data_IF_379874546449
#
_entry.id   IF_379874546449
#
_cell.length_a   1.000
_cell.length_b   1.000
_cell.length_c   1.000
_cell.angle_alpha   90.00
_cell.angle_beta   90.00
_cell.angle_gamma   90.00
#
_symmetry.space_group_name_H-M   'P 1'
#
loop_
_entity.id
_entity.type
_entity.pdbx_description
1 polymer ?
#
# COMPACT_ATOMS: atom_id res chain seq x y z
N UNK A 1 8.01 -55.03 -27.84
CA UNK A 1 6.49 -55.30 -27.69
C UNK A 1 6.23 -54.79 -26.66
N UNK A 2 5.45 -53.36 -26.78
CA UNK A 2 4.37 -52.78 -26.15
C UNK A 2 2.89 -52.98 -25.61
N UNK A 3 3.20 -53.53 -24.47
CA UNK A 3 1.34 -54.05 -24.38
C UNK A 3 0.64 -52.63 -23.43
N UNK A 4 0.05 -51.54 -24.14
CA UNK A 4 -0.85 -50.94 -23.80
C UNK A 4 -2.14 -51.47 -22.97
N UNK A 5 -1.51 -51.17 -22.20
CA UNK A 5 -2.86 -51.90 -20.79
C UNK A 5 -4.29 -51.04 -21.04
N UNK A 6 -5.16 -52.05 -21.24
CA UNK A 6 -6.55 -51.96 -21.85
C UNK A 6 -7.15 -51.23 -20.35
N UNK A 7 -8.05 -50.24 -20.51
CA UNK A 7 -8.45 -49.51 -19.52
C UNK A 7 -9.86 -50.65 -19.18
N UNK A 8 -9.76 -51.28 -17.46
CA UNK A 8 -10.76 -52.20 -17.50
C UNK A 8 -12.52 -51.26 -17.38
N UNK A 9 -13.48 -52.26 -18.22
CA UNK A 9 -14.36 -51.31 -18.29
C UNK A 9 -15.73 -51.19 -17.68
N UNK A 10 -15.02 -50.81 -16.00
CA UNK A 10 -15.77 -50.66 -14.74
C UNK A 10 -15.20 -50.00 -13.98
N UNK A 11 -14.25 -48.88 -14.04
CA UNK A 11 -13.67 -48.29 -13.03
C UNK A 11 -14.09 -47.18 -12.90
N UNK A 12 -14.64 -46.62 -14.29
CA UNK A 12 -15.62 -45.38 -13.64
C UNK A 12 -17.30 -45.78 -13.63
N UNK A 13 -17.85 -46.83 -12.88
CA UNK A 13 -18.71 -47.36 -12.45
C UNK A 13 -18.81 -47.53 -11.00
N UNK A 14 -17.56 -47.99 -10.52
CA UNK A 14 -16.91 -48.24 -8.81
C UNK A 14 -16.57 -47.08 -8.08
N UNK A 15 -16.28 -46.01 -9.42
CA UNK A 15 -15.94 -44.93 -8.54
C UNK A 15 -16.80 -43.75 -8.47
N UNK A 16 -18.27 -43.58 -9.30
CA UNK A 16 -18.85 -42.71 -9.83
C UNK A 16 -19.41 -41.65 -8.45
N UNK A 17 -19.12 -42.27 -7.50
CA UNK A 17 -19.36 -41.79 -5.93
C UNK A 17 -18.38 -40.41 -5.74
N UNK A 18 -17.18 -41.18 -5.94
CA UNK A 18 -16.20 -40.79 -5.49
C UNK A 18 -15.81 -39.53 -6.69
N UNK A 19 -15.79 -39.60 -7.59
CA UNK A 19 -16.12 -38.47 -9.03
C UNK A 19 -16.95 -37.62 -9.07
N UNK A 20 -18.55 -37.85 -8.05
CA UNK A 20 -19.76 -36.85 -8.33
C UNK A 20 -19.22 -35.95 -7.25
N UNK A 21 -18.58 -36.64 -5.74
CA UNK A 21 -17.76 -36.00 -4.60
C UNK A 21 -16.87 -34.76 -4.85
N UNK A 22 -15.95 -35.36 -5.73
CA UNK A 22 -14.66 -34.43 -6.54
C UNK A 22 -15.56 -33.06 -7.33
N UNK A 23 -16.52 -33.66 -8.05
CA UNK A 23 -17.42 -32.81 -9.07
C UNK A 23 -17.89 -31.73 -7.83
N UNK A 24 -18.59 -31.95 -6.86
CA UNK A 24 -19.31 -31.35 -6.03
C UNK A 24 -18.45 -30.62 -5.05
N UNK A 25 -16.96 -31.21 -4.68
CA UNK A 25 -16.58 -30.62 -3.35
C UNK A 25 -15.40 -29.89 -4.14
N UNK A 26 -15.24 -29.58 -5.17
CA UNK A 26 -14.26 -28.61 -5.96
C UNK A 26 -15.04 -27.51 -6.44
N UNK A 27 -15.91 -27.66 -6.73
CA UNK A 27 -16.95 -25.81 -6.91
C UNK A 27 -17.06 -25.26 -5.71
N UNK A 28 -17.57 -25.90 -4.77
CA UNK A 28 -18.42 -25.58 -3.21
C UNK A 28 -16.61 -25.36 -2.85
N UNK A 29 -15.45 -25.59 -2.91
CA UNK A 29 -14.51 -25.17 -1.96
C UNK A 29 -13.83 -23.94 -2.88
N UNK A 30 -13.98 -24.01 -4.32
CA UNK A 30 -13.61 -22.64 -5.05
C UNK A 30 -14.51 -21.77 -4.40
N UNK A 31 -15.64 -22.35 -4.27
CA UNK A 31 -17.19 -20.99 -3.95
C UNK A 31 -16.81 -20.30 -2.65
N UNK A 32 -16.35 -21.35 -1.65
CA UNK A 32 -16.03 -21.16 -0.32
C UNK A 32 -15.10 -20.05 -0.24
N UNK A 33 -13.46 -20.18 -1.16
CA UNK A 33 -12.68 -19.34 -0.78
C UNK A 33 -12.49 -18.01 -1.80
N UNK A 34 -13.06 -17.80 -2.73
CA UNK A 34 -13.83 -17.12 -3.82
C UNK A 34 -14.64 -15.86 -2.79
N UNK A 35 -15.62 -16.39 -1.96
CA UNK A 35 -16.22 -15.79 -1.52
C UNK A 35 -15.78 -15.40 -0.05
N UNK A 36 -14.81 -16.16 0.65
CA UNK A 36 -14.27 -15.49 1.83
C UNK A 36 -13.49 -14.05 1.29
N UNK A 37 -13.02 -14.64 0.00
CA UNK A 37 -11.66 -13.09 -0.62
C UNK A 37 -12.53 -11.83 -0.73
N UNK A 38 -13.92 -12.66 -1.70
CA UNK A 38 -14.81 -10.88 -2.20
C UNK A 38 -15.28 -10.75 -0.74
N UNK A 39 -15.93 -11.21 0.42
CA UNK A 39 -16.28 -10.74 1.48
C UNK A 39 -15.18 -9.85 2.33
N UNK A 40 -13.68 -10.33 2.50
CA UNK A 40 -12.64 -9.69 3.13
C UNK A 40 -12.77 -8.53 2.23
N UNK A 41 -12.24 -8.22 1.02
CA UNK A 41 -12.01 -7.50 0.35
C UNK A 41 -13.10 -6.13 0.29
N UNK A 42 -14.34 -6.61 0.05
CA UNK A 42 -15.73 -5.98 0.46
C UNK A 42 -15.57 -5.39 1.62
N UNK A 43 -15.31 -6.00 2.88
CA UNK A 43 -15.05 -5.30 4.25
C UNK A 43 -14.42 -4.37 4.22
N UNK A 44 -13.23 -4.69 4.15
CA UNK A 44 -11.79 -3.90 4.19
C UNK A 44 -11.79 -2.56 2.81
N UNK A 45 -12.73 -2.82 2.16
CA UNK A 45 -12.79 -1.58 1.49
C UNK A 45 -12.86 -0.03 1.71
N UNK A 46 -12.36 0.61 1.35
CA UNK A 46 -12.61 2.16 2.38
C UNK A 46 -13.56 2.99 1.40
N UNK A 47 -14.71 3.49 2.58
CA UNK A 47 -16.27 4.04 1.80
C UNK A 47 -16.07 5.27 1.91
N UNK A 48 -15.66 6.08 3.32
CA UNK A 48 -16.13 7.27 3.11
C UNK A 48 -14.68 8.09 3.91
N UNK A 49 -14.37 8.64 2.95
CA UNK A 49 -12.67 9.26 3.27
C UNK A 49 -12.84 10.37 4.58
N UNK A 50 -12.31 10.76 4.87
CA UNK A 50 -11.14 11.90 5.81
C UNK A 50 -10.82 12.92 5.17
N UNK A 51 -10.98 14.02 4.63
CA UNK A 51 -10.05 14.88 4.04
C UNK A 51 -9.21 15.53 4.98
N UNK A 52 -7.76 15.69 4.86
CA UNK A 52 -6.80 16.38 5.56
C UNK A 52 -7.26 17.91 5.22
N UNK A 53 -7.69 18.30 6.50
CA UNK A 53 -7.68 20.14 6.32
C UNK A 53 -6.36 20.51 6.15
N UNK A 54 -6.05 21.81 5.63
CA UNK A 54 -4.74 22.61 5.01
C UNK A 54 -3.73 22.88 6.62
N UNK A 55 -4.79 23.01 7.32
CA UNK A 55 -4.22 23.08 8.92
C UNK A 55 -3.79 22.04 9.74
N UNK A 56 -4.46 20.87 8.99
CA UNK A 56 -3.84 19.87 9.52
C UNK A 56 -5.28 18.90 9.87
N UNK A 57 -5.06 17.93 10.30
CA UNK A 57 -5.99 16.62 10.44
C UNK A 57 -6.07 15.60 11.70
N UNK A 58 -6.71 15.77 12.26
CA UNK A 58 -6.18 14.50 13.96
C UNK A 58 -7.24 13.05 13.42
N UNK A 59 -6.61 12.28 13.06
CA UNK A 59 -6.76 10.90 13.28
C UNK A 59 -5.81 9.46 13.39
N UNK A 60 -6.26 8.82 13.95
CA UNK A 60 -5.39 7.72 14.70
C UNK A 60 -4.53 7.85 15.62
N UNK A 61 -4.22 8.78 16.48
CA UNK A 61 -3.99 9.18 17.43
C UNK A 61 -2.33 10.03 17.02
N UNK A 62 -2.80 10.71 15.47
CA UNK A 62 -2.16 11.58 14.97
C UNK A 62 -2.80 12.58 14.21
N UNK A 63 -1.79 13.99 14.05
CA UNK A 63 -1.90 15.21 13.39
C UNK A 63 -1.10 15.03 11.99
N UNK A 64 -2.68 14.87 10.55
CA UNK A 64 -1.56 14.33 8.94
C UNK A 64 -2.09 16.07 8.73
N UNK A 65 -0.90 16.32 7.78
CA UNK A 65 -1.07 17.67 7.04
C UNK A 65 -0.68 17.09 5.25
N UNK A 66 -1.10 18.11 4.89
CA UNK A 66 -0.76 18.25 3.37
C UNK A 66 -0.27 17.37 2.86
N UNK A 67 -0.01 16.56 2.09
CA UNK A 67 0.82 15.80 1.27
C UNK A 67 1.54 16.36 -0.19
N UNK A 68 2.52 16.20 -0.47
CA UNK A 68 2.94 17.15 -1.63
C UNK A 68 3.90 15.77 -2.46
N UNK A 69 3.34 15.57 -3.54
CA UNK A 69 3.44 14.74 -4.67
C UNK A 69 4.35 15.30 -5.87
N UNK A 70 5.33 14.77 -6.11
CA UNK A 70 5.74 14.79 -6.94
C UNK A 70 6.26 13.62 -8.49
N UNK A 71 5.99 14.04 -9.39
CA UNK A 71 5.86 13.09 -10.73
C UNK A 71 7.49 12.94 -11.42
N UNK A 72 7.71 11.83 -12.02
CA UNK A 72 8.80 11.63 -12.27
C UNK A 72 9.74 12.28 -11.84
N UNK A 73 10.32 11.84 -10.05
CA UNK A 73 11.33 12.60 -9.51
C UNK A 73 12.84 11.67 -9.59
N UNK A 74 13.71 13.03 -9.48
CA UNK A 74 15.40 12.72 -9.79
C UNK A 74 15.25 12.02 -8.20
N UNK A 75 16.17 10.56 -8.49
CA UNK A 75 16.96 9.67 -7.87
C UNK A 75 17.61 10.41 -6.81
N UNK A 76 17.01 10.15 -5.57
CA UNK A 76 17.92 10.89 -4.70
C UNK A 76 18.89 9.78 -4.14
N UNK A 77 19.54 9.35 -4.08
CA UNK A 77 20.47 8.69 -4.27
C UNK A 77 21.28 7.71 -5.23
N UNK A 78 22.47 8.98 -5.67
CA UNK A 78 22.80 8.45 -7.39
C UNK A 78 24.13 6.97 -7.18
N UNK A 79 24.39 6.36 -6.01
CA UNK A 79 25.02 4.89 -6.19
C UNK A 79 24.22 4.08 -6.51
N UNK A 80 22.67 3.95 -6.20
CA UNK A 80 22.13 3.05 -7.16
C UNK A 80 21.67 2.96 -8.47
N UNK A 81 21.50 1.76 -8.82
CA UNK A 81 21.35 1.99 -10.36
C UNK A 81 19.63 1.20 -10.73
N UNK A 82 18.36 2.64 -10.47
CA UNK A 82 17.46 2.12 -10.51
C UNK A 82 16.69 0.85 -11.94
N UNK A 83 16.09 0.25 -10.95
CA UNK A 83 15.25 -0.66 -12.20
C UNK A 83 14.78 0.04 -13.20
N UNK A 84 14.83 -0.60 -14.41
CA UNK A 84 13.95 0.22 -15.62
C UNK A 84 12.81 -0.08 -15.14
N UNK A 85 11.58 1.05 -15.55
CA UNK A 85 10.47 0.77 -15.50
C UNK A 85 9.85 0.35 -16.61
N UNK A 86 8.54 -0.51 -16.39
CA UNK A 86 7.76 -0.83 -17.30
C UNK A 86 7.44 0.06 -18.48
N UNK A 87 7.05 -0.07 -19.93
CA UNK A 87 7.33 1.19 -20.44
C UNK A 87 5.67 1.46 -20.49
N UNK A 88 5.41 2.95 -20.28
CA UNK A 88 4.13 3.75 -20.21
C UNK A 88 4.12 3.88 -18.86
N UNK A 89 4.55 3.37 -17.44
CA UNK A 89 4.70 4.15 -16.44
C UNK A 89 5.65 5.37 -16.20
N UNK A 90 5.54 5.41 -14.83
CA UNK A 90 6.25 6.77 -14.24
C UNK A 90 6.24 6.41 -12.73
N UNK A 91 7.74 6.71 -12.13
CA UNK A 91 7.63 7.22 -10.56
C UNK A 91 6.67 8.20 -10.25
N UNK A 92 6.07 8.05 -8.92
CA UNK A 92 5.68 8.89 -8.31
C UNK A 92 6.01 8.85 -6.79
N UNK A 93 6.36 10.02 -6.16
CA UNK A 93 7.17 10.20 -4.78
C UNK A 93 6.32 11.20 -3.88
N UNK A 94 5.42 10.94 -3.06
CA UNK A 94 4.62 11.19 -2.03
C UNK A 94 5.61 11.59 -1.00
N UNK A 95 5.02 12.82 0.04
CA UNK A 95 5.55 13.01 1.10
C UNK A 95 4.52 13.63 1.83
N UNK A 96 4.43 12.57 3.20
CA UNK A 96 3.64 12.98 4.38
C UNK A 96 3.63 13.29 5.45
N UNK A 97 3.41 14.27 5.52
CA UNK A 97 3.90 15.14 7.20
C UNK A 97 2.61 14.65 8.13
N UNK A 98 3.33 14.23 9.76
CA UNK A 98 2.39 13.94 10.34
C UNK A 98 3.03 14.59 11.76
N UNK A 99 2.50 14.42 12.90
CA UNK A 99 2.41 15.03 14.36
C UNK A 99 2.29 14.22 15.15
N UNK A 100 2.87 13.14 16.22
CA UNK A 100 2.46 12.18 17.16
C UNK A 100 2.83 13.02 18.42
N UNK A 101 1.80 13.20 19.45
CA UNK A 101 2.22 13.95 20.57
C UNK A 101 2.46 13.10 21.64
N UNK A 102 1.81 11.88 21.29
CA UNK A 102 2.57 10.55 22.43
C UNK A 102 2.90 9.63 21.43
N UNK A 103 4.82 9.05 21.80
CA UNK A 103 5.53 8.07 20.73
C UNK A 103 4.80 6.93 21.01
N UNK A 104 3.63 6.54 21.92
CA UNK A 104 3.02 5.32 22.13
C UNK A 104 2.34 4.92 20.74
N UNK A 105 1.53 5.99 20.16
CA UNK A 105 0.48 5.38 19.11
C UNK A 105 1.54 5.20 17.89
N UNK A 106 3.23 5.66 17.73
CA UNK A 106 3.72 5.10 16.59
C UNK A 106 3.02 3.69 16.28
N UNK A 107 3.38 2.78 16.76
CA UNK A 107 2.94 1.46 17.09
C UNK A 107 1.24 0.92 17.30
N UNK A 108 1.01 1.69 17.85
CA UNK A 108 -0.43 1.62 18.48
C UNK A 108 -1.75 2.28 17.18
N UNK A 109 -1.76 3.50 17.33
CA UNK A 109 -2.68 3.91 16.17
C UNK A 109 -1.62 3.64 14.47
N UNK A 110 -0.61 4.08 14.46
CA UNK A 110 -0.07 3.87 12.98
C UNK A 110 0.28 2.49 12.60
N UNK A 111 0.85 2.04 13.55
CA UNK A 111 1.33 0.24 13.12
C UNK A 111 1.49 -0.18 12.07
N UNK A 112 -0.10 -0.08 11.61
CA UNK A 112 -0.55 -0.68 10.44
C UNK A 112 -1.04 -0.03 9.52
N UNK A 113 -0.48 1.29 9.20
CA UNK A 113 -1.26 2.19 8.38
C UNK A 113 -0.77 1.79 6.80
N UNK A 114 -1.04 1.59 5.81
CA UNK A 114 -0.96 1.60 4.41
C UNK A 114 -0.89 3.00 3.58
N UNK A 115 0.10 3.11 2.84
CA UNK A 115 -0.15 4.40 2.02
C UNK A 115 -0.40 3.81 0.80
N UNK A 116 -1.07 4.80 -0.20
CA UNK A 116 -1.92 4.29 -1.40
C UNK A 116 -2.33 5.61 -2.16
N UNK A 117 -2.36 5.49 -3.58
CA UNK A 117 -2.79 6.25 -4.50
C UNK A 117 -3.28 5.91 -5.32
N UNK A 118 -4.72 7.00 -5.01
CA UNK A 118 -5.84 6.50 -5.65
C UNK A 118 -5.90 7.35 -6.88
N UNK A 119 -6.80 6.80 -7.87
CA UNK A 119 -7.16 7.57 -9.38
C UNK A 119 -8.76 8.14 -9.22
N UNK A 120 -9.02 9.33 -10.06
CA UNK A 120 -10.44 9.75 -10.22
C UNK A 120 -11.02 8.70 -10.73
N UNK A 121 -10.67 7.80 -11.32
CA UNK A 121 -11.02 6.24 -12.17
C UNK A 121 -11.71 5.24 -10.74
N UNK A 122 -11.36 5.01 -9.85
CA UNK A 122 -11.42 4.47 -8.85
C UNK A 122 -9.92 3.25 -8.61
N UNK A 123 -9.08 3.14 -9.79
CA UNK A 123 -7.67 2.56 -9.17
C UNK A 123 -6.90 2.87 -8.32
N UNK A 124 -6.15 1.78 -7.34
CA UNK A 124 -5.58 2.09 -6.43
C UNK A 124 -3.98 1.78 -6.65
N UNK A 125 -2.96 2.13 -6.46
CA UNK A 125 -1.34 1.43 -6.43
C UNK A 125 -0.99 1.81 -4.98
N UNK A 126 0.01 0.73 -4.64
CA UNK A 126 0.36 0.57 -3.47
C UNK A 126 1.85 0.58 -3.21
N UNK A 127 2.42 1.48 -2.72
CA UNK A 127 3.63 1.77 -2.30
C UNK A 127 4.94 0.65 -3.04
N UNK A 128 6.00 1.23 -3.95
CA UNK A 128 7.05 0.32 -4.52
C UNK A 128 7.60 0.02 -3.08
N UNK A 129 7.96 -1.25 -3.09
CA UNK A 129 9.37 -1.29 -1.94
C UNK A 129 10.67 -1.64 -3.09
N UNK A 130 10.50 -1.50 -3.96
CA UNK A 130 11.81 -2.13 -4.83
C UNK A 130 12.39 -0.38 -5.39
N UNK A 131 11.89 0.73 -5.15
CA UNK A 131 12.13 2.09 -5.73
C UNK A 131 13.02 2.67 -4.59
N UNK A 132 13.72 1.78 -3.57
CA UNK A 132 14.67 2.69 -2.46
C UNK A 132 15.55 3.81 -2.83
N UNK A 133 16.08 3.96 -4.38
CA UNK A 133 17.03 4.94 -4.58
C UNK A 133 16.27 6.39 -4.71
N UNK A 134 15.00 6.20 -5.29
CA UNK A 134 14.02 7.50 -4.78
C UNK A 134 13.68 8.08 -3.53
N UNK A 135 13.51 7.31 -2.49
CA UNK A 135 13.34 7.21 -1.06
C UNK A 135 14.55 8.18 -0.71
N UNK A 136 14.26 9.04 -0.14
CA UNK A 136 15.24 10.33 0.54
C UNK A 136 14.59 10.55 2.12
N UNK A 137 13.49 9.79 2.54
CA UNK A 137 13.09 9.83 3.80
C UNK A 137 12.68 8.07 4.25
N UNK A 138 12.31 7.78 5.36
CA UNK A 138 11.46 6.78 6.13
C UNK A 138 10.59 7.23 5.47
N UNK A 139 9.92 5.58 4.74
CA UNK A 139 8.93 5.17 4.48
C UNK A 139 7.66 4.68 5.90
N UNK A 140 6.50 4.31 5.34
CA UNK A 140 5.53 3.84 6.48
C UNK A 140 5.30 4.96 7.02
N UNK A 141 4.22 4.74 7.86
CA UNK A 141 3.56 6.41 8.70
C UNK A 141 4.59 6.28 10.18
N UNK A 142 5.53 5.47 10.35
CA UNK A 142 6.40 5.23 11.82
C UNK A 142 7.48 6.06 11.61
N UNK A 143 7.86 6.79 10.47
CA UNK A 143 8.66 7.65 10.26
C UNK A 143 9.94 6.79 10.52
N UNK A 144 10.11 5.56 10.19
CA UNK A 144 11.12 4.64 10.24
C UNK A 144 12.00 4.62 11.48
N UNK A 145 13.18 3.83 11.11
CA UNK A 145 14.21 3.55 11.90
C UNK A 145 15.40 4.06 12.15
N UNK A 146 15.69 4.53 10.85
CA UNK A 146 16.68 4.12 9.58
C UNK A 146 17.86 5.50 10.53
N UNK A 147 18.80 4.69 11.03
CA UNK A 147 20.15 5.28 11.84
C UNK A 147 21.24 5.76 10.69
N UNK A 148 20.58 6.00 9.29
CA UNK A 148 21.53 6.38 8.27
C UNK A 148 20.88 8.00 8.26
N UNK A 149 19.38 8.30 8.03
CA UNK A 149 19.11 9.24 7.92
C UNK A 149 19.88 10.40 8.79
N UNK A 150 19.76 11.79 8.65
CA UNK A 150 19.82 13.35 9.74
C UNK A 150 18.43 12.96 10.41
N UNK A 151 18.43 13.28 11.88
CA UNK A 151 17.36 12.95 12.59
C UNK A 151 16.53 14.79 12.29
N UNK A 152 17.15 15.80 12.04
CA UNK A 152 16.90 17.03 11.58
C UNK A 152 17.44 17.73 10.39
N UNK A 153 16.68 17.92 9.28
CA UNK A 153 17.16 18.38 8.02
C UNK A 153 17.18 19.88 8.07
N UNK A 154 17.86 20.29 7.55
CA UNK A 154 18.68 21.63 7.64
C UNK A 154 16.86 22.46 7.09
N UNK A 155 16.93 23.61 7.29
CA UNK A 155 16.19 24.44 7.31
C UNK A 155 16.06 24.93 5.75
N UNK A 156 16.80 25.22 5.07
CA UNK A 156 17.10 25.20 3.78
C UNK A 156 16.39 24.11 2.88
N UNK A 157 16.11 22.53 3.10
CA UNK A 157 15.88 21.67 2.51
C UNK A 157 14.17 21.31 2.83
N UNK A 158 14.13 20.96 4.20
CA UNK A 158 12.90 21.02 4.39
C UNK A 158 12.95 21.17 6.23
N UNK A 159 11.98 22.17 7.18
CA UNK A 159 11.83 22.61 8.32
C UNK A 159 11.38 20.90 9.05
N UNK A 160 11.68 19.93 8.86
CA UNK A 160 11.10 18.61 9.13
C UNK A 160 11.75 17.70 10.01
N UNK A 161 11.55 17.02 10.61
CA UNK A 161 12.18 15.98 11.76
C UNK A 161 12.11 14.31 10.87
N UNK A 162 12.73 13.90 10.64
CA UNK A 162 12.78 12.60 10.54
C UNK A 162 12.69 11.29 10.91
N UNK A 163 13.22 11.49 11.83
CA UNK A 163 12.75 10.60 13.21
C UNK A 163 11.43 11.14 14.47
N UNK A 164 10.41 10.61 14.05
CA UNK A 164 9.43 11.08 15.04
C UNK A 164 9.45 11.74 16.37
N UNK A 165 9.16 12.52 16.52
CA UNK A 165 9.67 13.34 18.19
C UNK A 165 8.34 13.87 18.74
N UNK A 166 8.11 13.55 20.26
CA UNK A 166 6.41 13.81 20.76
C UNK A 166 6.55 15.86 20.62
N UNK A 167 5.24 15.78 19.90
CA UNK A 167 4.85 16.75 19.51
C UNK A 167 5.46 18.01 18.67
N UNK A 168 6.08 17.00 17.74
CA UNK A 168 7.11 17.65 16.76
C UNK A 168 6.77 17.13 15.29
N UNK A 169 6.47 18.34 13.85
CA UNK A 169 6.13 17.19 13.13
C UNK A 169 7.59 16.40 12.44
N UNK A 170 7.36 15.45 11.91
CA UNK A 170 7.88 14.41 11.15
C UNK A 170 7.65 14.27 9.29
N UNK A 171 8.23 13.93 8.54
CA UNK A 171 8.24 13.69 7.27
C UNK A 171 8.47 12.11 6.76
N UNK A 172 7.37 11.58 5.79
CA UNK A 172 7.52 10.32 5.62
C UNK A 172 7.75 10.02 3.78
N UNK A 173 8.20 9.47 3.61
CA UNK A 173 8.30 9.59 1.89
C UNK A 173 7.66 7.85 1.53
N UNK A 174 6.44 7.77 0.37
CA UNK A 174 6.02 6.60 -0.29
C UNK A 174 6.22 7.17 -1.98
N UNK A 175 7.18 6.11 -2.55
CA UNK A 175 7.00 5.84 -4.12
C UNK A 175 6.12 4.95 -4.72
N UNK A 176 5.43 5.13 -5.82
CA UNK A 176 4.77 4.87 -6.55
C UNK A 176 5.10 4.51 -8.18
N UNK A 177 4.80 3.73 -8.84
CA UNK A 177 4.77 2.92 -10.36
C UNK A 177 3.78 3.37 -10.80
N UNK A 178 3.13 4.48 -11.45
CA UNK A 178 1.81 4.16 -12.20
C UNK A 178 1.75 4.94 -13.53
N UNK A 179 1.11 4.22 -14.45
CA UNK A 179 0.52 4.81 -15.68
C UNK A 179 0.87 6.18 -15.65
N UNK A 180 1.24 6.85 -17.02
CA UNK A 180 1.67 8.43 -17.42
C UNK A 180 0.39 9.12 -16.92
N UNK A 181 -0.72 8.21 -17.90
CA UNK A 181 -2.02 8.69 -17.96
C UNK A 181 -2.52 9.47 -16.50
N UNK A 182 -2.81 8.67 -15.48
CA UNK A 182 -3.19 8.82 -14.67
C UNK A 182 -1.93 9.80 -13.31
N UNK A 183 -0.59 9.94 -13.77
CA UNK A 183 0.36 10.04 -12.98
C UNK A 183 -0.04 11.70 -12.14
N UNK A 184 -0.48 12.32 -13.20
CA UNK A 184 -0.94 14.22 -12.67
C UNK A 184 -2.09 14.02 -11.87
N UNK A 185 -3.05 13.01 -11.61
CA UNK A 185 -4.45 12.67 -11.25
C UNK A 185 -4.50 11.96 -10.31
N UNK A 186 -3.63 11.13 -9.82
CA UNK A 186 -3.61 10.77 -8.64
C UNK A 186 -3.85 11.50 -6.99
N UNK A 187 -4.61 10.67 -6.26
CA UNK A 187 -4.59 11.80 -4.91
C UNK A 187 -3.68 10.63 -4.10
N UNK A 188 -3.11 11.15 -2.56
CA UNK A 188 -2.58 10.43 -1.89
C UNK A 188 -3.81 10.25 -0.99
N UNK A 189 -3.83 8.41 -0.47
CA UNK A 189 -4.98 8.43 0.78
C UNK A 189 -4.15 7.13 1.77
N UNK A 190 -4.30 6.72 3.17
CA UNK A 190 -4.24 6.14 3.63
C UNK A 190 -5.06 5.32 4.22
N UNK A 191 -4.77 4.03 4.72
CA UNK A 191 -5.96 3.29 5.21
C UNK A 191 -5.37 2.37 6.25
N UNK A 192 -5.98 1.40 6.79
CA UNK A 192 -5.14 0.87 8.07
C UNK A 192 -5.84 -1.13 7.95
N UNK A 193 -4.59 -1.66 8.23
CA UNK A 193 -4.87 -3.10 7.94
C UNK A 193 -5.66 -3.92 8.56
N UNK A 194 -6.14 -2.72 10.41
CA UNK A 194 -7.10 -3.45 11.47
C UNK A 194 -7.51 -2.35 11.63
N UNK A 195 -8.28 -1.41 10.76
CA UNK A 195 -9.70 -0.82 10.96
C UNK A 195 -10.46 -1.16 10.36
N UNK A 196 -12.05 -0.28 10.81
CA UNK A 196 -13.11 0.20 9.62
C UNK A 196 -12.74 0.59 8.45
N UNK A 197 -13.91 0.86 7.41
CA UNK A 197 -13.79 0.81 6.18
C UNK A 197 -13.43 2.61 5.83
N UNK A 198 -12.56 3.24 6.96
CA UNK A 198 -12.42 4.55 6.52
C UNK A 198 -10.77 4.63 6.18
N UNK A 199 -10.70 6.19 5.58
CA UNK A 199 -9.02 6.47 4.75
C UNK A 199 -8.64 7.61 5.39
N UNK A 200 -7.69 8.43 5.36
CA UNK A 200 -7.30 9.53 4.95
C UNK A 200 -7.55 9.77 3.47
N UNK A 201 -7.70 10.84 3.05
CA UNK A 201 -7.97 11.63 1.55
C UNK A 201 -7.24 12.69 1.58
N UNK A 202 -5.94 13.14 0.75
CA UNK A 202 -5.43 14.18 1.07
C UNK A 202 -5.74 15.30 -0.20
N UNK A 203 -6.45 16.70 -0.06
CA UNK A 203 -6.56 17.42 -1.18
C UNK A 203 -5.47 17.34 -1.86
N UNK A 204 -5.85 17.41 -4.09
CA UNK A 204 -4.87 17.86 -4.70
C UNK A 204 -4.16 19.11 -4.78
#
# INVERSE_FOLDING_TARGET
>A
MSAARRSRHGWLRTNTVALLSLVAAIPLSGWVFAHSDYESWRNSEPRDPIVVAAGGTAYMGATWYAATTEVDPEQSDQRDTPAELPAGTVRVRVYFRLRVDDLSNLEKGLGGCQIHLRAPDGRTWDESILEDAFQDRPTGCTGGYDDKVQSFRPPAIAQYYVKPKAGKPFETVAVFVVPKEVAATVQPTITWATSLPHYLAFPR
#
